data_IF_732578143047
#
_entry.id   IF_732578143047
#
_cell.length_a   1.000
_cell.length_b   1.000
_cell.length_c   1.000
_cell.angle_alpha   90.00
_cell.angle_beta   90.00
_cell.angle_gamma   90.00
#
_symmetry.space_group_name_H-M   'P 1'
#
loop_
_entity.id
_entity.type
_entity.pdbx_description
1 polymer ?
#
# COMPACT_ATOMS: atom_id res chain seq x y z
N UNK A 1 -14.52 17.25 0.66
CA UNK A 1 -14.62 16.21 -0.42
C UNK A 1 -14.67 15.29 0.54
N UNK A 2 -13.60 15.11 1.09
CA UNK A 2 -13.00 13.75 2.51
C UNK A 2 -14.62 13.38 3.09
N UNK A 3 -15.17 14.58 3.74
CA UNK A 3 -16.31 13.94 4.80
C UNK A 3 -17.28 13.72 3.66
N UNK A 4 -18.19 14.46 2.63
CA UNK A 4 -18.90 14.27 1.57
C UNK A 4 -19.06 13.07 1.37
N UNK A 5 -18.08 12.00 0.85
CA UNK A 5 -17.95 11.08 0.26
C UNK A 5 -18.02 10.15 1.44
N UNK A 6 -17.36 10.00 2.47
CA UNK A 6 -17.54 9.41 3.37
C UNK A 6 -18.89 9.43 4.05
N UNK A 7 -19.51 10.54 4.13
CA UNK A 7 -21.20 10.90 4.90
C UNK A 7 -21.81 10.07 4.17
N UNK A 8 -21.80 10.04 2.49
CA UNK A 8 -22.64 9.92 1.17
C UNK A 8 -22.71 7.75 1.82
N UNK A 9 -21.27 7.42 1.95
CA UNK A 9 -21.61 5.55 2.07
C UNK A 9 -22.15 5.72 3.16
N UNK A 10 -22.00 6.51 4.89
CA UNK A 10 -22.60 6.03 5.94
C UNK A 10 -23.95 6.07 5.93
N UNK A 11 -24.89 7.27 4.97
CA UNK A 11 -25.72 7.41 4.70
C UNK A 11 -26.16 6.13 3.54
N UNK A 12 -25.90 5.57 3.19
CA UNK A 12 -26.25 4.68 2.52
C UNK A 12 -25.80 2.99 3.19
N UNK A 13 -25.78 2.97 4.66
CA UNK A 13 -25.14 2.32 5.66
C UNK A 13 -24.26 1.48 4.95
N UNK A 14 -23.15 1.99 4.47
CA UNK A 14 -21.54 1.24 4.27
C UNK A 14 -21.13 1.62 5.23
N UNK A 15 -20.51 0.31 5.78
CA UNK A 15 -19.49 0.57 6.99
C UNK A 15 -18.05 0.71 6.40
N UNK A 16 -16.92 1.40 6.91
CA UNK A 16 -16.05 1.32 6.19
C UNK A 16 -14.90 0.89 7.09
N UNK A 17 -13.96 0.37 7.11
CA UNK A 17 -13.42 -0.07 7.79
C UNK A 17 -11.56 0.30 7.73
N UNK A 18 -10.92 1.00 6.50
CA UNK A 18 -10.01 1.22 6.15
C UNK A 18 -10.18 2.34 5.02
N UNK A 19 -9.59 3.61 5.24
CA UNK A 19 -9.48 4.67 4.08
C UNK A 19 -7.85 4.84 4.02
N UNK A 20 -7.54 5.24 2.56
CA UNK A 20 -6.28 5.93 2.30
C UNK A 20 -6.58 7.46 2.39
N UNK A 21 -5.56 8.10 2.90
CA UNK A 21 -5.23 9.42 2.76
C UNK A 21 -4.42 9.45 2.08
N UNK A 22 -4.47 9.46 0.38
CA UNK A 22 -3.55 9.60 -0.67
C UNK A 22 -3.63 8.34 -1.03
N UNK A 23 -2.54 8.23 -2.19
CA UNK A 23 -2.46 7.14 -2.78
C UNK A 23 -0.85 7.22 -3.45
N UNK A 24 -0.02 6.13 -2.91
CA UNK A 24 1.31 5.92 -3.47
C UNK A 24 2.43 7.73 -3.30
N UNK A 25 2.07 7.80 -2.07
CA UNK A 25 2.62 9.65 -1.62
C UNK A 25 3.62 9.74 -1.08
N UNK A 26 4.77 8.78 -2.09
CA UNK A 26 6.08 8.32 -1.46
C UNK A 26 6.97 9.82 -1.62
N UNK A 27 6.21 11.11 -2.70
CA UNK A 27 6.75 12.20 -2.76
C UNK A 27 5.77 13.40 -2.08
N UNK A 28 4.79 12.97 -1.28
CA UNK A 28 3.86 13.81 -1.42
C UNK A 28 2.09 13.91 -2.24
N UNK A 29 1.61 14.66 -2.01
CA UNK A 29 0.59 14.18 -2.87
C UNK A 29 0.14 16.49 -2.84
N UNK A 30 -1.18 16.81 -3.86
CA UNK A 30 -1.24 17.84 -4.26
C UNK A 30 -0.03 19.07 -4.39
N UNK A 31 0.68 18.68 -5.54
CA UNK A 31 1.63 19.42 -5.46
C UNK A 31 1.31 20.53 -6.53
N UNK A 32 1.95 22.00 -6.49
CA UNK A 32 3.63 21.89 -5.29
C UNK A 32 3.18 21.64 -4.28
N UNK A 33 2.21 21.98 -3.57
CA UNK A 33 2.10 22.76 -2.41
C UNK A 33 2.26 21.51 -0.93
N UNK A 34 1.46 20.08 -1.46
CA UNK A 34 2.10 19.08 -0.46
C UNK A 34 3.35 18.29 -0.92
N UNK A 35 4.26 18.84 -2.10
CA UNK A 35 5.56 18.24 -2.68
C UNK A 35 6.24 17.89 -1.07
N UNK A 36 6.55 16.51 -0.67
CA UNK A 36 7.33 16.18 0.41
C UNK A 36 8.80 16.66 0.58
N UNK A 37 9.34 16.65 -0.62
CA UNK A 37 10.84 17.13 -0.56
C UNK A 37 10.72 18.40 -0.73
N UNK A 38 10.20 19.51 -1.16
CA UNK A 38 9.74 21.03 -0.68
C UNK A 38 9.17 21.29 0.38
N UNK A 39 8.05 21.05 0.62
CA UNK A 39 6.89 21.22 1.68
C UNK A 39 6.64 20.25 2.46
N UNK A 40 7.34 19.62 3.44
CA UNK A 40 6.80 18.25 4.32
C UNK A 40 5.96 18.93 5.24
N UNK A 41 5.83 20.01 5.75
CA UNK A 41 5.41 20.17 7.08
C UNK A 41 3.82 21.00 5.77
N UNK A 42 3.56 21.08 5.02
CA UNK A 42 1.98 20.69 3.91
C UNK A 42 1.70 19.96 4.00
N UNK A 43 2.37 18.90 3.28
CA UNK A 43 2.20 17.25 3.35
C UNK A 43 1.70 17.10 4.36
N UNK A 44 2.59 16.99 5.71
CA UNK A 44 1.77 16.59 6.95
C UNK A 44 0.63 17.27 7.26
N UNK A 45 0.01 18.41 6.83
CA UNK A 45 -0.52 19.16 7.68
C UNK A 45 -1.69 18.80 6.91
N UNK A 46 -1.99 18.16 5.10
CA UNK A 46 -3.03 17.61 4.67
C UNK A 46 -3.43 16.29 4.68
N UNK A 47 -2.26 15.54 5.45
CA UNK A 47 -2.46 14.24 5.40
C UNK A 47 -3.38 14.54 7.05
N UNK A 48 -2.86 15.30 8.02
CA UNK A 48 -3.88 15.66 9.54
C UNK A 48 -5.01 16.04 9.03
N UNK A 49 -5.05 16.88 8.21
CA UNK A 49 -6.97 17.41 7.89
C UNK A 49 -7.66 16.02 7.42
N UNK A 50 -6.68 15.41 6.40
CA UNK A 50 -7.49 13.78 5.80
C UNK A 50 -8.00 12.82 7.03
N UNK A 51 -6.57 12.44 7.83
CA UNK A 51 -7.12 12.19 8.88
C UNK A 51 -8.18 12.35 9.71
N UNK A 52 -8.37 13.41 10.23
CA UNK A 52 -9.23 14.21 11.51
C UNK A 52 -10.91 14.14 9.74
N UNK A 53 -10.74 14.38 8.94
CA UNK A 53 -12.11 14.29 8.36
C UNK A 53 -12.65 12.85 8.32
N UNK A 54 -11.27 11.71 7.80
CA UNK A 54 -11.74 10.45 8.37
C UNK A 54 -12.71 9.85 9.57
N UNK A 55 -11.81 10.47 10.72
CA UNK A 55 -12.46 10.18 12.12
C UNK A 55 -13.73 10.71 12.21
N UNK A 56 -13.98 12.20 11.90
CA UNK A 56 -15.07 12.49 11.90
C UNK A 56 -16.77 11.43 11.56
N UNK A 57 -16.53 10.55 10.62
CA UNK A 57 -17.53 10.36 9.91
C UNK A 57 -17.41 8.93 10.22
N UNK A 58 -16.02 8.06 10.24
CA UNK A 58 -16.28 7.28 10.98
C UNK A 58 -14.93 6.62 11.93
N UNK A 59 -14.86 7.32 12.71
CA UNK A 59 -13.76 6.94 14.08
C UNK A 59 -13.20 5.71 14.24
N UNK A 60 -13.97 4.26 13.73
CA UNK A 60 -13.12 3.35 14.47
C UNK A 60 -12.16 2.74 12.69
N UNK A 61 -12.82 3.76 11.41
CA UNK A 61 -12.15 3.49 10.20
C UNK A 61 -10.19 3.65 11.04
N UNK A 62 -9.74 2.81 10.01
CA UNK A 62 -8.60 2.94 10.07
C UNK A 62 -7.82 3.85 8.97
N UNK A 63 -6.97 4.83 9.40
CA UNK A 63 -6.25 6.15 8.39
C UNK A 63 -4.91 4.93 7.87
N UNK A 64 -4.84 5.04 6.70
CA UNK A 64 -3.93 4.25 5.74
C UNK A 64 -2.73 5.29 5.44
N UNK A 65 -1.62 5.60 5.27
CA UNK A 65 -0.76 6.34 4.67
C UNK A 65 0.09 5.55 3.42
N UNK A 66 -0.01 5.57 2.72
CA UNK A 66 0.14 4.64 1.55
C UNK A 66 1.26 4.93 0.69
N UNK A 67 2.36 4.59 0.14
CA UNK A 67 3.77 4.71 -0.50
C UNK A 67 4.17 3.47 -1.46
N UNK A 68 4.62 3.93 -2.02
CA UNK A 68 5.47 2.78 -3.42
C UNK A 68 6.58 2.30 -3.10
N UNK A 69 7.09 1.37 -3.76
CA UNK A 69 8.63 0.57 -3.47
C UNK A 69 8.87 0.32 -1.88
N UNK A 70 7.76 -1.37 -1.81
CA UNK A 70 7.70 -1.65 -0.31
C UNK A 70 9.28 -2.26 -0.07
N UNK A 71 9.99 -2.20 -0.77
CA UNK A 71 11.55 -3.11 -0.86
C UNK A 71 12.72 -1.73 -0.30
N UNK A 72 12.03 -0.26 -0.24
CA UNK A 72 12.97 0.88 -0.27
C UNK A 72 12.66 1.32 1.44
N UNK A 73 13.29 1.14 2.34
CA UNK A 73 13.08 1.34 3.61
C UNK A 73 13.33 2.54 3.34
N UNK A 74 14.08 3.79 2.87
CA UNK A 74 14.83 4.96 2.81
C UNK A 74 13.54 5.88 2.78
N UNK A 75 12.91 5.23 1.81
CA UNK A 75 11.71 6.03 1.14
C UNK A 75 10.72 6.09 2.17
N UNK A 76 10.53 5.06 2.70
CA UNK A 76 9.38 4.55 4.12
C UNK A 76 9.92 5.78 5.21
N UNK A 77 11.22 5.67 5.61
CA UNK A 77 11.85 6.76 6.41
C UNK A 77 11.58 7.96 6.30
N UNK A 78 11.97 8.48 5.22
CA UNK A 78 11.68 10.12 4.86
C UNK A 78 10.64 10.65 4.82
N UNK A 79 9.82 9.94 4.58
CA UNK A 79 7.98 10.01 4.63
C UNK A 79 7.64 9.83 5.85
N UNK A 80 7.92 9.44 6.92
CA UNK A 80 7.46 8.96 7.65
C UNK A 80 7.54 9.32 9.08
N UNK A 81 9.34 9.93 8.88
CA UNK A 81 10.04 10.46 9.94
C UNK A 81 9.42 12.18 9.82
N UNK A 82 9.12 12.79 8.73
CA UNK A 82 8.47 13.73 8.11
C UNK A 82 7.12 14.11 8.85
N UNK A 83 6.31 12.72 8.37
CA UNK A 83 4.95 12.75 9.25
C UNK A 83 4.92 12.88 10.88
N UNK A 84 5.71 12.22 11.61
CA UNK A 84 6.33 11.80 12.33
C UNK A 84 6.26 13.47 13.50
N UNK A 85 7.59 14.19 12.74
CA UNK A 85 8.75 15.56 12.60
C UNK A 85 7.32 17.02 13.27
N UNK A 86 5.79 16.75 12.30
CA UNK A 86 5.23 17.38 12.32
C UNK A 86 3.68 17.27 13.00
N UNK A 87 3.24 16.06 13.59
CA UNK A 87 2.45 15.91 14.49
C UNK A 87 0.92 15.19 13.58
N UNK A 88 1.34 14.58 12.35
CA UNK A 88 0.71 14.13 11.72
C UNK A 88 0.14 12.76 11.85
N UNK A 89 -1.47 12.15 12.26
CA UNK A 89 -1.65 11.24 12.53
C UNK A 89 -2.03 10.16 11.45
N UNK A 90 -1.90 9.24 11.53
CA UNK A 90 -2.28 7.77 10.96
C UNK A 90 -2.20 6.37 11.67
N UNK A 91 -3.13 5.23 11.29
CA UNK A 91 -3.45 4.20 12.30
C UNK A 91 -2.38 2.90 11.59
N UNK A 92 -2.28 2.48 10.26
CA UNK A 92 -1.27 1.75 9.58
C UNK A 92 -0.59 2.34 8.45
N UNK A 93 0.46 1.90 7.64
CA UNK A 93 1.39 1.73 6.79
C UNK A 93 1.07 1.08 5.51
N UNK A 94 0.37 1.56 4.25
CA UNK A 94 0.32 1.30 3.32
C UNK A 94 1.25 0.46 2.20
N UNK A 95 2.17 -0.75 1.86
CA UNK A 95 2.84 -0.99 1.01
C UNK A 95 2.72 -1.36 -0.67
N UNK A 96 3.07 -0.56 -1.48
CA UNK A 96 2.67 -1.33 -2.64
C UNK A 96 4.02 -2.46 -2.89
N UNK A 97 3.73 -3.39 -3.26
CA UNK A 97 4.79 -4.68 -3.30
C UNK A 97 4.41 -5.08 -4.81
N UNK A 98 5.38 -4.15 -5.61
CA UNK A 98 5.34 -4.75 -7.18
C UNK A 98 6.54 -5.19 -7.48
N UNK A 99 6.92 -6.83 -7.28
CA UNK A 99 8.21 -7.54 -7.82
C UNK A 99 8.52 -6.97 -9.33
N UNK A 100 7.95 -7.01 -10.50
CA UNK A 100 8.25 -6.60 -11.37
C UNK A 100 8.36 -5.00 -11.58
N UNK A 101 7.96 -4.10 -11.34
CA UNK A 101 8.16 -2.46 -10.86
C UNK A 101 9.61 -2.55 -9.97
N UNK A 102 9.70 -3.33 -9.52
CA UNK A 102 10.69 -3.17 -8.41
C UNK A 102 11.93 -3.47 -8.87
N UNK A 103 12.10 -4.29 -9.99
CA UNK A 103 13.34 -4.84 -10.80
C UNK A 103 13.40 -4.00 -11.88
N UNK A 104 12.15 -3.03 -12.51
CA UNK A 104 12.41 -2.34 -13.77
C UNK A 104 12.92 -0.97 -13.16
N UNK A 105 12.87 -0.68 -11.71
CA UNK A 105 12.77 0.89 -11.18
C UNK A 105 14.87 0.61 -10.61
N UNK A 106 15.05 -0.64 -10.88
CA UNK A 106 16.24 -1.35 -10.50
C UNK A 106 16.55 -1.09 -8.51
N UNK A 107 15.55 -1.06 -7.94
CA UNK A 107 15.52 -1.26 -6.41
C UNK A 107 15.28 -2.47 -6.17
N UNK A 108 15.45 -3.93 -6.90
CA UNK A 108 15.62 -5.13 -6.89
C UNK A 108 16.34 -5.45 -8.17
N UNK A 109 17.18 -6.57 -7.94
CA UNK A 109 17.84 -7.55 -9.02
C UNK A 109 16.89 -8.87 -9.59
N UNK A 110 15.99 -9.16 -8.80
CA UNK A 110 14.39 -10.39 -8.82
C UNK A 110 13.88 -9.94 -8.16
N UNK A 111 12.37 -10.60 -8.06
CA UNK A 111 11.08 -10.70 -6.99
C UNK A 111 11.56 -11.33 -5.49
N UNK A 112 12.44 -12.12 -5.75
CA UNK A 112 13.06 -12.58 -4.18
C UNK A 112 13.76 -11.85 -3.37
N UNK A 113 14.09 -10.97 -4.19
CA UNK A 113 14.93 -9.78 -2.86
C UNK A 113 13.91 -8.64 -2.91
N UNK A 114 12.47 -8.45 -3.85
CA UNK A 114 11.69 -7.86 -3.73
C UNK A 114 10.84 -8.30 -2.29
N UNK A 115 10.52 -9.55 -2.55
CA UNK A 115 9.87 -10.16 -0.95
C UNK A 115 10.89 -10.15 0.49
N UNK A 116 12.27 -10.17 0.07
CA UNK A 116 13.06 -10.32 1.34
C UNK A 116 12.64 -8.78 2.09
N UNK A 117 13.15 -8.27 1.21
CA UNK A 117 13.25 -6.81 1.61
C UNK A 117 12.03 -5.51 1.52
N UNK A 118 10.93 -6.39 1.23
CA UNK A 118 9.68 -6.07 1.90
C UNK A 118 9.18 -6.64 3.30
N UNK A 119 9.61 -7.59 3.29
CA UNK A 119 9.72 -8.50 4.96
C UNK A 119 10.47 -7.77 5.78
N UNK A 120 11.21 -7.35 5.50
CA UNK A 120 12.71 -6.55 6.51
C UNK A 120 11.79 -5.12 6.55
N UNK A 121 11.62 -4.47 5.22
CA UNK A 121 11.00 -3.10 5.61
C UNK A 121 9.28 -3.05 6.79
N UNK A 122 8.79 -4.02 6.46
CA UNK A 122 7.49 -4.13 7.87
C UNK A 122 8.26 -3.86 8.94
N UNK A 123 9.36 -5.13 9.50
CA UNK A 123 9.84 -5.57 10.94
C UNK A 123 10.20 -3.82 11.31
N UNK A 124 11.07 -3.25 10.23
CA UNK A 124 11.44 -1.84 10.15
C UNK A 124 10.52 -0.81 11.15
N UNK A 125 9.42 -0.96 9.99
CA UNK A 125 8.59 0.11 9.89
C UNK A 125 7.76 -0.14 11.55
N UNK A 126 7.60 -1.35 11.97
CA UNK A 126 6.87 -1.67 13.38
C UNK A 126 8.05 -1.05 14.67
N UNK A 127 9.34 -1.57 13.99
CA UNK A 127 10.25 -1.40 15.09
C UNK A 127 10.42 0.37 15.51
N UNK A 128 10.39 1.33 14.21
CA UNK A 128 10.52 2.38 14.30
C UNK A 128 9.33 3.22 14.67
N UNK A 129 8.06 2.90 14.22
CA UNK A 129 7.13 4.00 14.57
C UNK A 129 5.98 3.31 15.18
N UNK A 130 6.00 2.09 15.46
CA UNK A 130 5.05 1.19 16.30
C UNK A 130 3.85 0.78 15.48
N UNK A 131 3.52 1.09 14.19
CA UNK A 131 2.79 0.66 13.06
C UNK A 131 2.56 -0.12 12.62
N UNK A 132 1.38 -1.18 12.65
CA UNK A 132 0.85 -1.82 11.66
C UNK A 132 0.97 -1.28 10.14
N UNK A 133 0.79 -2.76 9.32
CA UNK A 133 0.98 -2.55 7.79
C UNK A 133 0.20 -3.79 7.09
N UNK A 134 -0.27 -3.19 6.25
CA UNK A 134 -0.84 -3.87 5.15
C UNK A 134 -0.10 -3.45 3.56
N UNK A 135 -0.21 -4.62 3.01
CA UNK A 135 -0.06 -4.87 1.53
C UNK A 135 -1.24 -4.35 0.44
N UNK A 136 -1.22 -3.28 0.37
CA UNK A 136 -2.43 -2.33 -0.34
C UNK A 136 -2.77 -2.71 -1.78
N UNK A 137 -1.33 -2.76 -2.44
CA UNK A 137 -1.19 -3.03 -3.62
C UNK A 137 -0.45 -3.77 -4.16
N UNK A 138 -0.57 -4.70 -5.42
CA UNK A 138 0.53 -5.99 -5.73
C UNK A 138 0.06 -6.22 -6.98
N UNK A 139 0.79 -6.83 -7.70
CA UNK A 139 0.59 -7.59 -9.08
C UNK A 139 1.63 -8.01 -9.78
N UNK A 140 1.59 -8.83 -10.47
CA UNK A 140 2.47 -9.43 -11.69
C UNK A 140 1.57 -9.71 -13.29
N UNK A 141 2.68 -10.13 -13.72
CA UNK A 141 2.30 -10.14 -15.21
C UNK A 141 1.21 -11.39 -15.38
N UNK A 142 0.64 -10.99 -16.10
CA UNK A 142 -1.18 -11.66 -16.58
C UNK A 142 -0.43 -12.66 -17.76
N UNK A 143 0.54 -12.35 -18.35
CA UNK A 143 1.00 -13.38 -19.49
C UNK A 143 2.30 -14.80 -18.37
N UNK A 144 2.64 -14.61 -17.44
CA UNK A 144 3.06 -15.26 -17.51
C UNK A 144 2.65 -16.24 -15.83
N UNK A 145 1.07 -16.86 -16.21
CA UNK A 145 0.24 -17.18 -14.85
C UNK A 145 1.29 -17.82 -13.73
N UNK A 146 1.89 -19.04 -14.12
CA UNK A 146 2.41 -19.84 -13.27
C UNK A 146 3.67 -18.90 -12.35
N UNK A 147 4.06 -18.53 -13.38
CA UNK A 147 4.98 -17.27 -12.52
C UNK A 147 4.80 -16.51 -11.32
N UNK A 148 3.46 -16.13 -11.99
CA UNK A 148 2.80 -15.04 -11.00
C UNK A 148 2.41 -15.66 -9.94
N UNK A 149 1.68 -16.86 -9.91
CA UNK A 149 0.97 -17.57 -8.99
C UNK A 149 2.38 -17.86 -7.88
N UNK A 150 3.40 -18.08 -8.53
CA UNK A 150 4.60 -18.46 -7.55
C UNK A 150 5.05 -17.30 -6.60
N UNK A 151 4.98 -16.53 -7.35
CA UNK A 151 5.21 -14.69 -6.86
C UNK A 151 4.14 -14.13 -5.90
N UNK A 152 3.36 -14.60 -6.36
CA UNK A 152 1.80 -14.47 -5.18
C UNK A 152 1.75 -14.47 -4.17
N UNK A 153 1.83 -16.29 -4.41
CA UNK A 153 2.12 -17.16 -3.12
C UNK A 153 3.64 -16.65 -2.16
N UNK A 154 4.48 -15.96 -2.78
CA UNK A 154 5.51 -15.99 -2.17
C UNK A 154 5.20 -14.79 -0.51
N UNK A 155 4.72 -13.35 -1.79
CA UNK A 155 4.24 -12.37 -0.86
C UNK A 155 3.29 -12.69 0.10
N UNK A 156 2.17 -13.16 -0.60
CA UNK A 156 1.36 -13.79 0.79
C UNK A 156 1.87 -14.21 2.19
N UNK A 157 2.47 -15.42 1.68
CA UNK A 157 3.38 -16.20 2.65
C UNK A 157 4.25 -15.40 3.64
N UNK A 158 4.55 -14.62 3.21
CA UNK A 158 5.80 -13.65 3.55
C UNK A 158 5.14 -12.47 4.48
N UNK A 159 4.23 -12.03 3.81
CA UNK A 159 3.30 -11.21 4.39
C UNK A 159 2.57 -11.54 6.16
N UNK A 160 1.79 -13.00 5.40
CA UNK A 160 1.58 -13.97 6.92
C UNK A 160 2.61 -14.29 7.63
N UNK A 161 3.85 -14.58 7.55
CA UNK A 161 4.43 -15.18 8.44
C UNK A 161 5.52 -14.91 8.76
N UNK A 162 6.41 -14.01 7.85
CA UNK A 162 7.56 -13.83 8.24
C UNK A 162 7.93 -12.06 8.30
N UNK A 163 6.46 -11.10 8.34
CA UNK A 163 6.76 -9.96 8.93
C UNK A 163 6.39 -9.52 10.40
N UNK A 164 6.76 -10.71 11.18
CA UNK A 164 6.23 -11.08 12.70
C UNK A 164 5.16 -10.18 13.01
N UNK A 165 3.69 -10.70 12.01
CA UNK A 165 2.48 -10.40 12.53
C UNK A 165 2.23 -9.26 12.39
N UNK A 166 2.85 -8.57 11.66
CA UNK A 166 2.75 -6.48 11.30
C UNK A 166 2.52 -6.51 10.07
N UNK A 167 2.00 -7.27 9.47
CA UNK A 167 1.31 -7.12 7.82
C UNK A 167 -0.12 -7.53 8.11
N UNK A 168 -1.00 -7.28 7.84
CA UNK A 168 -2.54 -7.64 8.10
C UNK A 168 -3.24 -8.08 6.85
N UNK A 169 -2.54 -7.88 5.84
CA UNK A 169 -3.61 -8.07 4.56
C UNK A 169 -2.61 -7.53 2.98
N UNK A 170 -2.98 -8.87 1.91
CA UNK A 170 -2.86 -8.26 1.04
C UNK A 170 -3.87 -8.43 -0.07
N UNK A 171 -3.36 -7.01 -0.82
CA UNK A 171 -4.09 -6.71 -1.69
C UNK A 171 -4.33 -6.50 -3.10
N UNK A 172 -4.67 -7.50 -4.21
CA UNK A 172 -4.06 -7.51 -5.66
C UNK A 172 -4.73 -6.05 -6.20
N UNK A 173 -3.87 -5.42 -7.29
CA UNK A 173 -4.71 -3.96 -7.94
C UNK A 173 -5.33 -4.76 -9.27
N UNK A 174 -6.36 -4.17 -9.09
CA UNK A 174 -7.34 -4.33 -10.95
C UNK A 174 -6.97 -5.75 -11.34
N UNK A 175 -7.23 -7.15 -10.70
CA UNK A 175 -6.80 -8.54 -11.17
C UNK A 175 -7.41 -8.22 -12.19
N UNK A 176 -8.54 -7.99 -12.72
CA UNK A 176 -9.64 -8.26 -13.73
C UNK A 176 -9.14 -7.48 -15.39
N UNK A 177 -8.24 -6.34 -14.97
CA UNK A 177 -7.70 -5.96 -16.05
C UNK A 177 -7.31 -6.60 -17.48
N UNK A 178 -7.02 -6.59 -18.46
CA UNK A 178 -7.02 -7.17 -19.52
C UNK A 178 -6.52 -5.90 -20.50
N UNK A 179 -5.30 -6.26 -21.43
CA UNK A 179 -4.70 -5.37 -22.23
C UNK A 179 -3.52 -4.99 -22.03
N UNK A 180 -3.44 -3.48 -22.13
CA UNK A 180 -2.19 -2.62 -22.09
C UNK A 180 -1.69 -2.27 -20.69
N UNK A 181 -2.24 -2.94 -19.72
CA UNK A 181 -1.55 -3.00 -18.10
C UNK A 181 -0.77 -4.32 -18.16
N UNK A 182 0.09 -4.80 -17.65
CA UNK A 182 0.62 -6.25 -18.12
C UNK A 182 0.05 -7.18 -16.69
N UNK A 183 0.09 -6.17 -15.59
CA UNK A 183 -0.11 -6.43 -13.89
C UNK A 183 -1.40 -6.78 -14.03
N UNK A 184 -2.49 -7.10 -14.51
CA UNK A 184 -3.84 -7.75 -14.27
C UNK A 184 -3.60 -8.98 -14.10
N UNK A 185 -4.72 -9.77 -13.95
CA UNK A 185 -4.35 -11.55 -13.19
C UNK A 185 -5.73 -12.35 -14.23
N UNK A 186 -6.19 -11.37 -15.23
CA UNK A 186 -7.46 -12.11 -15.95
C UNK A 186 -6.57 -12.53 -17.18
N UNK A 187 -7.44 -13.56 -18.00
CA UNK A 187 -7.47 -13.71 -19.64
C UNK A 187 -8.90 -14.85 -19.93
N UNK A 188 -9.03 -13.97 -20.67
CA UNK A 188 -10.09 -14.37 -21.58
C UNK A 188 -11.64 -13.76 -20.90
N UNK A 189 -11.75 -12.74 -19.78
CA UNK A 189 -12.25 -12.62 -18.75
C UNK A 189 -12.70 -13.67 -17.28
N UNK A 190 -11.73 -14.40 -17.39
CA UNK A 190 -11.27 -15.40 -16.52
C UNK A 190 -9.93 -15.54 -15.83
N UNK A 191 -10.17 -15.29 -14.43
CA UNK A 191 -8.84 -15.41 -13.45
C UNK A 191 -7.58 -16.63 -13.79
N UNK A 192 -6.73 -15.96 -14.02
CA UNK A 192 -5.52 -16.98 -14.37
C UNK A 192 -5.28 -17.96 -13.20
N UNK A 193 -3.94 -18.60 -13.36
CA UNK A 193 -3.79 -19.39 -12.10
C UNK A 193 -2.75 -18.25 -10.76
N UNK A 194 -2.74 -16.97 -11.54
CA UNK A 194 -1.80 -16.23 -10.19
C UNK A 194 -3.25 -16.17 -9.03
N UNK A 195 -4.71 -15.57 -9.50
CA UNK A 195 -5.57 -15.72 -8.38
C UNK A 195 -5.88 -17.01 -7.48
N UNK A 196 -5.31 -18.27 -7.78
CA UNK A 196 -5.10 -19.48 -6.68
C UNK A 196 -4.37 -19.28 -6.04
N UNK A 197 -3.30 -18.45 -5.84
CA UNK A 197 -2.50 -17.73 -4.49
C UNK A 197 -3.18 -17.56 -3.55
N UNK A 198 -4.46 -16.81 -3.77
CA UNK A 198 -5.58 -16.35 -2.56
C UNK A 198 -6.73 -17.51 -1.80
N UNK A 199 -6.31 -18.74 -2.49
CA UNK A 199 -7.34 -19.60 -2.37
C UNK A 199 -6.76 -20.29 -1.35
N UNK A 200 -7.80 -20.87 -0.26
CA UNK A 200 -7.19 -21.36 1.20
C UNK A 200 -6.92 -23.03 0.97
#
# INVERSE_FOLDING_TARGET
>A
HTEDVLSLLKKNNIDVKWVQVGNETTNGFLWPMGRASDNMEKYAGFTEVGYQAVKKVYPNAQVIIHIDGGCDQKRYDFIFDGLKKFGAHYDMIGLSVYPYWDVVAKLESDWKGSVRDFTANVKHLYEKYGKETMVVETGTESKHPKEGYIIMKAVINAAKNDCGGHCHGVFYWAPELEGQYPLGAFDNHRPTEIMKAFAK
#
